data_IF_447981258460
#
_entry.id   IF_447981258460
#
_cell.length_a   1.000
_cell.length_b   1.000
_cell.length_c   1.000
_cell.angle_alpha   90.00
_cell.angle_beta   90.00
_cell.angle_gamma   90.00
#
_symmetry.space_group_name_H-M   'P 1'
#
loop_
_entity.id
_entity.type
_entity.pdbx_description
1 polymer ?
#
# COMPACT_ATOMS: atom_id res chain seq x y z
N UNK A 1 1.33 23.35 -23.86
CA UNK A 1 0.16 22.60 -23.92
C UNK A 1 0.85 21.76 -22.29
N UNK A 2 2.01 22.05 -21.35
CA UNK A 2 2.10 20.95 -20.81
C UNK A 2 2.32 21.63 -18.89
N UNK A 3 1.19 22.29 -18.47
CA UNK A 3 1.32 22.79 -16.88
C UNK A 3 0.09 21.76 -16.25
N UNK A 4 -0.81 21.16 -16.34
CA UNK A 4 -1.58 20.98 -15.10
C UNK A 4 -1.78 19.45 -14.48
N UNK A 5 -0.43 18.33 -15.39
CA UNK A 5 -0.92 16.97 -14.34
C UNK A 5 -0.36 16.96 -13.49
N UNK A 6 0.65 17.69 -12.52
CA UNK A 6 0.86 17.31 -11.31
C UNK A 6 -0.03 17.82 -9.73
N UNK A 7 -0.54 19.30 -9.85
CA UNK A 7 -1.40 19.27 -9.07
C UNK A 7 -2.64 18.12 -8.86
N UNK A 8 -3.13 17.15 -10.02
CA UNK A 8 -3.79 16.26 -9.78
C UNK A 8 -2.96 15.28 -9.05
N UNK A 9 -1.75 14.73 -9.04
CA UNK A 9 -1.13 13.51 -8.73
C UNK A 9 -1.05 13.71 -6.84
N UNK A 10 -0.30 15.20 -6.30
CA UNK A 10 -0.48 15.14 -5.11
C UNK A 10 -1.79 14.95 -4.56
N UNK A 11 -2.63 15.56 -4.92
CA UNK A 11 -4.68 15.82 -4.76
C UNK A 11 -4.91 14.38 -4.98
N UNK A 12 -4.34 13.73 -5.88
CA UNK A 12 -5.37 12.49 -5.89
C UNK A 12 -4.64 11.26 -4.81
N UNK A 13 -3.17 11.42 -4.94
CA UNK A 13 -2.81 10.50 -3.81
C UNK A 13 -3.72 10.73 -2.50
N UNK A 14 -3.52 11.79 -2.21
CA UNK A 14 -3.80 11.86 -1.10
C UNK A 14 -5.67 12.04 -0.79
N UNK A 15 -6.26 12.76 -1.98
CA UNK A 15 -7.81 12.17 -2.16
C UNK A 15 -8.37 11.14 -2.18
N UNK A 16 -7.55 10.06 -3.21
CA UNK A 16 -8.21 8.84 -3.60
C UNK A 16 -8.04 8.16 -2.15
N UNK A 17 -8.05 8.69 -0.73
CA UNK A 17 -7.77 7.87 0.30
C UNK A 17 -8.54 8.58 1.41
N UNK A 18 -9.35 9.40 1.14
CA UNK A 18 -9.93 11.05 2.02
C UNK A 18 -11.15 11.51 1.79
N UNK A 19 -12.36 10.43 0.82
CA UNK A 19 -13.29 10.97 0.99
C UNK A 19 -14.03 10.63 1.82
N UNK A 20 -14.35 11.12 3.17
CA UNK A 20 -15.53 11.07 3.96
C UNK A 20 -16.44 12.20 4.25
N UNK A 21 -16.96 12.98 5.29
CA UNK A 21 -17.64 13.61 5.00
C UNK A 21 -17.90 13.52 6.52
N UNK A 22 -17.06 14.71 7.34
CA UNK A 22 -16.89 14.72 8.74
C UNK A 22 -18.69 14.72 9.56
N UNK A 23 -18.86 14.07 10.05
CA UNK A 23 -19.70 14.11 10.90
C UNK A 23 -19.31 14.42 12.52
N UNK A 24 -20.06 15.36 12.52
CA UNK A 24 -19.79 16.41 13.75
C UNK A 24 -19.72 15.72 14.91
N UNK A 25 -18.49 16.21 16.13
CA UNK A 25 -18.85 15.59 17.29
C UNK A 25 -17.58 17.04 18.18
N UNK A 26 -19.25 17.61 18.95
CA UNK A 26 -18.33 18.90 19.59
C UNK A 26 -17.87 17.87 21.11
N UNK A 27 -16.57 18.88 21.37
CA UNK A 27 -16.19 18.87 22.64
C UNK A 27 -15.57 20.08 22.86
N UNK A 28 -15.59 20.53 23.98
CA UNK A 28 -15.16 21.99 24.96
C UNK A 28 -14.32 21.21 25.84
N UNK A 29 -12.96 22.02 26.06
CA UNK A 29 -12.43 22.26 27.05
C UNK A 29 -10.94 21.70 26.97
N UNK A 30 -9.69 22.53 27.57
CA UNK A 30 -9.12 23.63 27.88
C UNK A 30 -8.37 23.40 28.62
N UNK A 31 -6.84 24.78 28.55
CA UNK A 31 -5.85 24.91 28.16
C UNK A 31 -5.39 24.30 29.66
N UNK A 32 -3.74 23.96 29.61
CA UNK A 32 -2.90 25.09 30.81
C UNK A 32 -1.51 24.21 30.02
N UNK A 33 -0.46 25.05 30.17
CA UNK A 33 0.66 24.59 29.53
C UNK A 33 1.40 24.32 31.02
N UNK A 34 2.25 23.67 30.83
CA UNK A 34 3.48 23.54 31.79
C UNK A 34 4.72 23.13 31.39
N UNK A 35 5.80 23.82 31.42
CA UNK A 35 7.15 23.73 30.71
C UNK A 35 7.97 22.74 31.82
N UNK A 36 8.39 21.79 31.27
CA UNK A 36 9.33 20.38 32.05
C UNK A 36 10.26 20.11 30.97
N UNK A 37 11.36 20.35 31.50
CA UNK A 37 12.98 20.10 31.08
C UNK A 37 12.86 18.55 30.61
N UNK A 38 13.72 18.11 29.85
CA UNK A 38 13.75 16.98 28.85
C UNK A 38 14.79 16.34 29.79
N UNK A 39 14.69 15.12 30.59
CA UNK A 39 15.62 13.91 30.65
C UNK A 39 15.72 13.13 29.28
N UNK A 40 16.89 12.79 28.85
CA UNK A 40 16.96 12.04 28.12
C UNK A 40 15.70 11.00 27.94
N UNK A 41 15.16 10.19 26.71
CA UNK A 41 13.97 9.43 26.49
C UNK A 41 14.49 8.19 26.56
N UNK A 42 14.34 7.86 27.22
CA UNK A 42 14.02 6.11 27.18
C UNK A 42 13.34 5.71 25.98
N UNK A 43 13.60 4.78 25.20
CA UNK A 43 12.96 3.87 24.17
C UNK A 43 11.28 3.62 24.75
N UNK A 44 10.24 4.73 23.68
CA UNK A 44 8.70 4.42 23.92
C UNK A 44 8.66 3.16 23.27
N UNK A 45 8.38 2.35 24.30
CA UNK A 45 7.75 0.81 24.12
C UNK A 45 6.23 1.01 22.98
N UNK A 46 5.83 2.03 22.91
CA UNK A 46 4.62 2.34 21.95
C UNK A 46 4.55 3.65 21.59
N UNK A 47 4.15 4.04 20.78
CA UNK A 47 3.18 5.12 20.21
C UNK A 47 1.88 4.89 21.05
N UNK A 48 1.74 5.42 22.06
CA UNK A 48 0.37 6.06 22.50
C UNK A 48 -1.07 6.60 21.35
N UNK A 49 -2.18 5.66 22.01
CA UNK A 49 -3.39 6.53 21.47
C UNK A 49 -3.14 7.73 20.91
N UNK A 50 -2.85 8.54 22.04
CA UNK A 50 -3.00 9.91 21.63
C UNK A 50 -2.01 10.57 20.49
N UNK A 51 -1.16 9.79 20.54
CA UNK A 51 0.06 10.04 19.53
C UNK A 51 -0.83 9.68 17.75
N UNK A 52 -0.64 8.54 18.12
CA UNK A 52 -1.38 8.41 16.41
C UNK A 52 -2.89 8.98 16.46
N UNK A 53 -3.94 9.72 16.92
CA UNK A 53 -4.53 10.81 16.61
C UNK A 53 -4.43 11.87 16.05
N UNK A 54 -2.95 12.19 16.84
CA UNK A 54 -2.45 13.46 16.67
C UNK A 54 -1.85 13.80 15.45
N UNK A 55 -1.22 12.13 14.91
CA UNK A 55 -0.34 12.07 13.47
C UNK A 55 -1.81 12.20 12.57
N UNK A 56 -3.08 11.36 12.88
CA UNK A 56 -4.08 11.58 11.95
C UNK A 56 -4.81 12.17 11.99
N UNK A 57 -4.80 13.10 12.56
CA UNK A 57 -5.54 15.00 12.67
C UNK A 57 -4.42 15.98 12.14
N UNK A 58 -3.46 15.23 12.26
CA UNK A 58 -2.40 16.19 11.11
C UNK A 58 -2.46 15.85 9.94
N UNK A 59 -2.55 14.31 9.65
CA UNK A 59 -2.64 14.31 7.89
C UNK A 59 -4.01 15.39 7.29
N UNK A 60 -5.22 14.73 8.04
CA UNK A 60 -6.14 15.79 7.73
C UNK A 60 -6.34 16.64 7.41
N UNK A 61 -6.03 17.89 8.65
CA UNK A 61 -5.78 19.23 8.54
C UNK A 61 -4.69 19.47 6.84
N UNK A 62 -3.84 18.62 6.96
CA UNK A 62 -2.91 19.24 5.76
C UNK A 62 -3.22 18.66 4.61
N UNK A 63 -4.28 17.76 4.56
CA UNK A 63 -4.71 17.29 3.53
C UNK A 63 -5.90 18.73 2.58
N UNK A 64 -6.71 18.98 3.92
CA UNK A 64 -7.81 20.28 3.60
C UNK A 64 -6.69 21.27 3.45
N UNK A 65 -5.07 21.55 3.57
CA UNK A 65 -4.50 22.79 3.18
C UNK A 65 -4.34 22.29 1.54
N UNK A 66 -4.03 20.94 1.45
CA UNK A 66 -3.77 21.07 -0.08
C UNK A 66 -5.26 20.92 -1.13
N UNK A 67 -6.19 20.30 -0.75
CA UNK A 67 -7.14 20.71 -1.03
C UNK A 67 -7.76 22.34 -1.51
N UNK A 68 -6.96 22.82 -0.44
CA UNK A 68 -7.37 24.83 -1.05
C UNK A 68 -5.57 24.88 -1.92
N UNK A 69 -4.96 24.31 -2.62
CA UNK A 69 -3.56 24.76 -3.25
C UNK A 69 -3.13 24.92 -2.17
N UNK A 70 -3.49 25.67 -0.59
CA UNK A 70 -2.10 26.46 0.33
C UNK A 70 -1.05 25.29 0.99
N UNK A 71 0.02 25.20 -0.11
CA UNK A 71 1.17 23.87 0.46
C UNK A 71 2.09 24.22 1.43
N UNK A 72 2.26 25.58 1.34
CA UNK A 72 3.11 26.56 2.63
C UNK A 72 1.66 25.82 3.88
N UNK A 73 0.82 26.14 3.82
CA UNK A 73 0.04 25.94 5.14
C UNK A 73 0.11 24.29 5.43
N UNK A 74 -0.16 23.30 4.80
CA UNK A 74 0.14 21.74 4.29
C UNK A 74 1.25 21.50 5.01
N UNK A 75 2.43 21.90 4.20
CA UNK A 75 3.75 21.96 4.69
C UNK A 75 4.38 21.79 6.15
N UNK A 76 3.54 23.50 7.33
CA UNK A 76 3.93 23.42 8.39
C UNK A 76 2.91 22.78 9.16
N UNK A 77 1.41 22.36 8.98
CA UNK A 77 0.93 21.14 9.69
C UNK A 77 1.65 20.32 9.70
N UNK A 78 2.60 19.34 8.49
CA UNK A 78 2.95 18.27 8.26
C UNK A 78 4.11 17.97 9.41
N UNK A 79 5.19 19.31 9.30
CA UNK A 79 6.09 19.38 10.55
C UNK A 79 5.49 19.14 11.65
N UNK A 80 4.63 19.46 12.24
CA UNK A 80 3.88 19.47 13.51
C UNK A 80 3.72 17.55 13.57
N UNK A 81 3.40 16.95 12.61
CA UNK A 81 3.47 15.52 12.32
C UNK A 81 4.66 15.17 12.62
N UNK A 82 5.78 15.56 11.72
CA UNK A 82 7.40 15.29 11.98
C UNK A 82 7.77 15.47 13.33
N UNK A 83 7.44 16.49 13.98
CA UNK A 83 7.58 16.27 15.62
C UNK A 83 7.39 14.91 16.27
N UNK A 84 6.36 14.21 15.95
CA UNK A 84 6.16 13.14 16.46
C UNK A 84 6.51 11.70 15.88
N UNK A 85 7.04 12.07 14.58
CA UNK A 85 7.28 10.75 13.85
C UNK A 85 8.85 11.20 13.08
N UNK A 86 9.64 11.82 13.42
CA UNK A 86 10.64 12.38 12.66
C UNK A 86 11.40 11.46 11.65
N UNK A 87 11.41 10.13 11.26
CA UNK A 87 12.03 9.22 10.89
C UNK A 87 11.06 8.73 9.94
N UNK A 88 9.62 8.96 9.71
CA UNK A 88 8.81 8.59 8.85
C UNK A 88 9.25 9.45 7.33
N UNK A 89 10.23 8.80 6.68
CA UNK A 89 10.16 8.96 4.76
C UNK A 89 9.11 9.63 4.25
N UNK A 90 8.49 8.90 4.57
CA UNK A 90 6.68 9.60 3.75
C UNK A 90 6.36 11.20 4.05
N UNK A 91 6.28 11.24 5.30
CA UNK A 91 6.01 12.87 5.82
C UNK A 91 7.34 13.84 5.30
N UNK A 92 8.22 13.00 5.50
CA UNK A 92 9.62 13.78 4.91
C UNK A 92 9.05 14.49 3.35
N UNK A 93 8.76 13.25 2.68
CA UNK A 93 8.75 13.20 1.46
C UNK A 93 7.40 14.15 1.01
N UNK A 94 6.39 14.52 1.91
CA UNK A 94 5.28 15.45 1.44
C UNK A 94 5.65 16.42 1.85
N UNK A 95 6.27 17.04 2.99
CA UNK A 95 6.70 18.37 3.26
C UNK A 95 7.94 18.65 2.15
N UNK A 96 8.80 18.06 1.46
CA UNK A 96 9.53 18.47 0.01
C UNK A 96 9.21 19.04 -0.71
N UNK A 97 7.65 17.86 -0.85
CA UNK A 97 6.76 18.10 -2.11
C UNK A 97 6.06 19.40 -2.06
N UNK A 98 5.67 19.89 -0.91
CA UNK A 98 4.74 20.77 -0.75
C UNK A 98 5.82 22.20 -0.84
N UNK A 99 6.97 21.98 -1.00
CA UNK A 99 8.13 23.40 -0.90
C UNK A 99 8.25 23.47 -2.15
N UNK A 100 8.17 21.99 -2.98
CA UNK A 100 8.66 22.05 -4.44
C UNK A 100 7.19 22.83 -5.07
N UNK A 101 5.93 22.21 -4.53
CA UNK A 101 4.92 23.42 -4.87
C UNK A 101 4.84 25.03 -5.10
N UNK A 102 5.40 25.54 -3.60
CA UNK A 102 5.03 26.64 -3.65
C UNK A 102 6.75 27.92 -4.43
N UNK A 103 7.69 26.82 -4.46
CA UNK A 103 8.70 27.02 -5.14
C UNK A 103 9.70 27.89 -4.24
N UNK A 104 9.65 26.83 -2.83
CA UNK A 104 10.91 27.36 -1.60
C UNK A 104 11.68 26.51 -2.40
N UNK A 105 13.08 26.75 -3.27
CA UNK A 105 13.94 25.40 -3.47
C UNK A 105 14.91 25.55 -2.30
N UNK A 106 14.91 26.29 -1.49
CA UNK A 106 16.15 26.15 0.15
C UNK A 106 15.47 25.18 1.12
N UNK A 107 14.09 25.38 1.05
CA UNK A 107 13.27 24.51 2.20
C UNK A 107 13.19 22.86 1.65
N UNK A 108 12.79 23.08 -0.03
CA UNK A 108 13.07 21.78 -0.90
C UNK A 108 14.11 21.11 -0.51
N UNK A 109 15.46 21.88 -0.72
CA UNK A 109 16.68 21.18 -0.55
C UNK A 109 17.01 20.77 0.54
N UNK A 110 16.60 21.37 2.01
CA UNK A 110 16.74 21.19 3.23
C UNK A 110 15.97 19.59 3.25
N UNK A 111 14.90 19.83 3.01
CA UNK A 111 13.63 18.47 3.43
C UNK A 111 14.54 17.42 2.33
N UNK A 112 14.58 17.33 1.29
CA UNK A 112 15.45 16.12 0.34
C UNK A 112 16.55 15.88 0.87
N UNK A 113 17.70 16.61 1.35
CA UNK A 113 18.97 16.04 2.40
C UNK A 113 18.19 15.17 3.46
N UNK A 114 17.00 15.23 4.49
CA UNK A 114 16.48 14.92 5.35
C UNK A 114 15.92 13.15 4.78
N UNK A 115 15.44 13.58 3.79
CA UNK A 115 14.82 12.05 3.26
C UNK A 115 15.86 11.36 2.65
N UNK A 116 16.87 11.76 2.36
CA UNK A 116 18.10 11.41 1.71
C UNK A 116 18.77 10.18 3.06
N UNK A 117 18.72 11.35 3.94
CA UNK A 117 19.23 10.63 5.26
C UNK A 117 18.53 8.99 6.06
N UNK A 118 17.39 9.41 5.22
CA UNK A 118 16.26 8.70 6.28
C UNK A 118 16.24 7.34 5.36
N UNK A 119 15.88 7.56 4.06
CA UNK A 119 15.43 6.77 2.81
C UNK A 119 16.10 6.98 1.30
N UNK A 120 17.64 6.57 1.07
CA UNK A 120 17.98 7.18 -0.22
C UNK A 120 17.13 6.78 -1.44
N UNK A 121 16.48 5.61 -1.40
CA UNK A 121 15.51 4.98 -2.44
C UNK A 121 14.56 5.64 -2.49
N UNK A 122 13.73 6.87 -1.53
CA UNK A 122 12.37 7.73 -1.86
C UNK A 122 13.05 9.00 -1.80
N UNK A 123 14.72 8.72 -2.55
CA UNK A 123 14.90 10.62 -3.32
C UNK A 123 14.88 10.41 -4.50
N UNK A 124 14.15 11.14 -5.10
CA UNK A 124 13.72 11.26 -6.65
C UNK A 124 13.41 12.90 -6.90
N UNK A 125 13.44 13.04 -7.79
CA UNK A 125 13.02 14.57 -8.77
C UNK A 125 11.91 15.10 -9.00
N UNK A 126 12.16 16.31 -8.07
CA UNK A 126 10.59 16.58 -8.12
C UNK A 126 10.04 17.49 -9.68
N UNK A 127 9.64 16.58 -10.30
CA UNK A 127 9.31 17.29 -11.84
C UNK A 127 8.35 18.57 -11.68
N UNK A 128 7.76 18.77 -11.00
CA UNK A 128 7.34 20.49 -10.84
C UNK A 128 8.77 21.61 -10.87
N UNK A 129 9.61 21.20 -10.65
CA UNK A 129 11.02 22.00 -10.08
C UNK A 129 12.30 21.77 -11.60
N UNK A 130 12.03 21.70 -12.34
CA UNK A 130 12.86 21.35 -13.55
C UNK A 130 14.32 22.22 -13.36
N UNK A 131 13.86 23.60 -12.74
CA UNK A 131 15.31 24.37 -12.57
C UNK A 131 16.30 23.96 -11.26
N UNK A 132 15.61 23.50 -10.46
CA UNK A 132 16.23 22.73 -9.34
C UNK A 132 17.87 21.70 -9.73
N UNK A 133 17.59 20.91 -10.99
CA UNK A 133 18.15 20.15 -11.13
C UNK A 133 19.75 20.59 -11.44
N UNK A 134 19.60 21.74 -12.22
CA UNK A 134 20.61 22.71 -12.18
C UNK A 134 21.86 23.16 -11.37
N UNK A 135 20.85 23.28 -10.25
CA UNK A 135 21.82 23.41 -8.93
C UNK A 135 22.88 22.80 -8.43
N UNK A 136 24.22 23.05 -7.95
CA UNK A 136 24.81 22.45 -7.43
C UNK A 136 24.44 21.52 -6.36
N UNK A 137 23.90 22.05 -5.19
CA UNK A 137 23.00 21.54 -4.08
C UNK A 137 22.41 20.12 -4.30
N UNK A 138 21.66 20.31 -5.27
CA UNK A 138 21.13 19.34 -5.54
C UNK A 138 21.71 18.01 -6.47
N UNK A 139 22.59 18.34 -7.62
CA UNK A 139 23.02 17.26 -8.25
C UNK A 139 24.17 16.75 -7.05
N UNK A 140 24.42 17.13 -6.12
CA UNK A 140 25.31 16.98 -4.90
C UNK A 140 24.28 15.71 -4.06
N UNK A 141 23.66 16.05 -3.73
CA UNK A 141 21.90 15.01 -3.16
C UNK A 141 22.30 13.84 -3.90
N UNK A 142 21.99 14.12 -5.01
CA UNK A 142 21.44 12.76 -6.42
C UNK A 142 23.03 12.22 -6.53
N UNK A 143 24.32 12.84 -6.19
CA UNK A 143 25.35 11.58 -6.14
C UNK A 143 25.57 10.60 -4.79
N UNK A 144 24.93 11.18 -3.70
CA UNK A 144 24.72 10.95 -2.89
C UNK A 144 23.79 9.61 -2.78
N UNK A 145 22.93 10.16 -3.20
CA UNK A 145 21.56 9.15 -3.09
C UNK A 145 21.89 8.28 -4.19
N UNK A 146 22.44 7.74 -5.74
CA UNK A 146 22.94 7.17 -6.11
C UNK A 146 24.12 6.24 -5.90
N UNK A 147 25.25 6.48 -4.92
CA UNK A 147 25.96 5.42 -3.97
C UNK A 147 24.97 4.94 -3.02
N UNK A 148 24.15 5.50 -2.44
CA UNK A 148 23.36 4.65 -1.43
C UNK A 148 22.37 3.45 -1.85
N UNK A 149 21.92 3.54 -3.63
CA UNK A 149 20.98 2.26 -3.89
C UNK A 149 22.29 1.33 -4.31
N UNK A 150 21.48 0.14 -3.25
CA UNK A 150 22.35 -0.76 -3.91
C UNK A 150 22.00 -1.41 -5.34
N UNK A 151 22.52 -2.26 -6.04
CA UNK A 151 21.95 -2.85 -7.41
C UNK A 151 20.68 -3.51 -7.14
N UNK A 152 20.06 -3.64 -8.37
CA UNK A 152 18.82 -4.55 -8.13
C UNK A 152 19.33 -5.64 -7.79
N UNK A 153 18.26 -6.44 -6.62
CA UNK A 153 18.65 -7.94 -6.22
C UNK A 153 17.28 -8.82 -6.95
N UNK A 154 16.15 -8.58 -7.22
CA UNK A 154 15.19 -9.02 -8.31
C UNK A 154 15.44 -9.16 -9.38
N UNK A 155 15.03 -10.43 -9.67
CA UNK A 155 15.15 -10.94 -11.27
C UNK A 155 13.52 -10.85 -11.82
N UNK A 156 13.81 -11.22 -13.19
CA UNK A 156 12.24 -11.35 -13.97
C UNK A 156 11.91 -12.60 -13.47
N UNK A 157 10.90 -12.98 -12.88
CA UNK A 157 10.27 -14.59 -13.22
C UNK A 157 9.53 -14.27 -13.97
N UNK A 158 9.02 -14.20 -14.36
CA UNK A 158 8.36 -14.30 -15.75
C UNK A 158 7.27 -12.39 -16.31
N UNK A 159 6.77 -12.22 -17.56
CA UNK A 159 6.05 -11.69 -17.71
C UNK A 159 4.63 -12.01 -18.93
N UNK A 160 3.56 -11.25 -18.76
CA UNK A 160 2.45 -11.21 -19.68
C UNK A 160 2.20 -10.33 -20.79
N UNK A 161 1.93 -11.21 -21.64
CA UNK A 161 1.69 -10.15 -23.11
C UNK A 161 0.59 -9.54 -22.80
N UNK A 162 -0.52 -9.68 -21.84
CA UNK A 162 -1.94 -8.96 -21.96
C UNK A 162 -2.00 -7.38 -21.18
N UNK A 163 -1.15 -6.73 -21.56
CA UNK A 163 -0.71 -5.22 -20.64
C UNK A 163 -1.65 -4.58 -20.29
N UNK A 164 -3.19 -4.28 -21.08
CA UNK A 164 -4.02 -4.09 -20.21
C UNK A 164 -4.79 -4.22 -19.02
N UNK A 165 -4.02 -6.03 -18.63
CA UNK A 165 -4.56 -6.27 -17.63
C UNK A 165 -4.70 -5.77 -16.51
N UNK A 166 -3.58 -4.54 -16.13
CA UNK A 166 -3.39 -3.68 -15.12
C UNK A 166 -3.53 -4.53 -13.67
N UNK A 167 -2.40 -5.70 -13.40
CA UNK A 167 -3.09 -6.15 -12.31
C UNK A 167 -2.78 -5.69 -10.87
N UNK A 168 -3.02 -6.04 -10.11
CA UNK A 168 -3.19 -5.63 -8.21
C UNK A 168 -2.84 -6.57 -7.45
N UNK A 169 -3.31 -7.90 -7.43
CA UNK A 169 -3.34 -8.71 -6.81
C UNK A 169 -2.44 -9.81 -7.21
N UNK A 170 -1.92 -10.52 -6.32
CA UNK A 170 -1.07 -12.02 -6.96
C UNK A 170 -1.31 -12.88 -5.60
N UNK A 171 -1.19 -14.11 -6.84
CA UNK A 171 -1.74 -15.40 -5.13
C UNK A 171 -1.13 -16.37 -6.19
N UNK A 172 -0.19 -17.34 -5.03
CA UNK A 172 0.43 -18.95 -5.41
C UNK A 172 -0.51 -20.18 -4.90
N UNK A 173 -0.75 -21.56 -5.99
CA UNK A 173 -0.85 -22.81 -5.59
C UNK A 173 0.34 -23.17 -5.45
N UNK A 174 0.54 -23.94 -4.67
CA UNK A 174 1.64 -24.85 -4.57
C UNK A 174 1.68 -26.11 -4.68
N UNK A 175 -0.14 -26.45 -4.88
CA UNK A 175 -0.10 -28.32 -5.79
C UNK A 175 -0.06 -27.89 -7.01
N UNK A 176 -0.71 -26.75 -7.58
CA UNK A 176 -0.55 -26.81 -9.46
C UNK A 176 0.55 -26.05 -9.77
N UNK A 177 1.28 -25.65 -8.47
CA UNK A 177 2.46 -24.61 -8.62
C UNK A 177 2.03 -23.51 -10.35
N UNK A 178 0.98 -23.01 -9.81
CA UNK A 178 0.64 -21.69 -10.40
C UNK A 178 0.26 -20.65 -10.17
N UNK A 179 0.72 -19.56 -10.55
CA UNK A 179 0.30 -18.16 -9.94
C UNK A 179 -1.58 -17.49 -10.30
N UNK A 180 -2.04 -17.13 -9.73
CA UNK A 180 -3.21 -16.18 -10.39
C UNK A 180 -3.19 -14.43 -9.92
N UNK A 181 -3.35 -13.67 -11.15
CA UNK A 181 -2.79 -12.11 -11.11
C UNK A 181 -4.36 -11.86 -11.10
N UNK A 182 -4.86 -10.20 -10.46
CA UNK A 182 -6.23 -10.25 -10.55
C UNK A 182 -6.33 -9.19 -11.65
N UNK A 183 -7.01 -8.58 -12.28
CA UNK A 183 -7.29 -7.69 -12.97
C UNK A 183 -7.87 -6.46 -12.24
N UNK A 184 -7.80 -5.28 -12.06
CA UNK A 184 -8.33 -3.75 -12.25
C UNK A 184 -9.21 -3.62 -13.09
N UNK A 185 -8.81 -3.62 -14.16
CA UNK A 185 -9.56 -2.75 -15.45
C UNK A 185 -10.19 -4.37 -16.22
N UNK A 186 -9.64 -5.33 -16.30
CA UNK A 186 -10.94 -6.02 -17.42
C UNK A 186 -11.81 -7.36 -16.09
N UNK A 187 -11.53 -7.01 -15.03
CA UNK A 187 -12.68 -7.83 -14.03
C UNK A 187 -12.52 -9.38 -14.21
N UNK A 188 -11.18 -9.44 -14.21
CA UNK A 188 -11.01 -11.16 -14.10
C UNK A 188 -10.06 -11.39 -13.34
N UNK A 189 -9.25 -12.82 -13.23
CA UNK A 189 -8.46 -13.70 -13.13
C UNK A 189 -7.62 -14.51 -13.81
N UNK A 190 -6.38 -14.18 -14.24
CA UNK A 190 -5.55 -14.87 -14.71
C UNK A 190 -4.70 -16.03 -13.97
N UNK A 191 -4.77 -17.00 -14.50
CA UNK A 191 -3.94 -18.36 -14.54
C UNK A 191 -2.83 -18.67 -14.64
N UNK A 192 -1.69 -18.75 -14.17
CA UNK A 192 0.00 -18.35 -14.96
C UNK A 192 0.52 -19.54 -14.34
N UNK A 193 0.90 -20.19 -15.18
CA UNK A 193 2.06 -21.08 -15.02
C UNK A 193 3.30 -20.93 -15.50
N UNK A 194 4.60 -20.22 -14.70
CA UNK A 194 5.34 -20.05 -15.44
C UNK A 194 6.32 -21.43 -16.40
N UNK A 195 7.37 -20.82 -16.50
CA UNK A 195 8.19 -22.21 -17.96
C UNK A 195 9.60 -21.77 -17.42
N UNK A 196 10.93 -22.50 -18.11
CA UNK A 196 11.91 -22.26 -17.95
C UNK A 196 12.33 -20.99 -18.70
N UNK A 197 13.65 -20.51 -17.93
CA UNK A 197 14.35 -19.60 -18.62
C UNK A 197 13.92 -19.37 -19.71
N UNK A 198 13.34 -18.19 -20.49
CA UNK A 198 13.75 -18.03 -22.08
C UNK A 198 11.89 -18.33 -22.54
N UNK A 199 11.42 -19.29 -22.01
CA UNK A 199 10.12 -19.80 -22.81
C UNK A 199 8.70 -18.46 -22.07
N UNK A 200 7.88 -17.96 -22.73
CA UNK A 200 6.48 -16.88 -22.12
C UNK A 200 6.00 -18.28 -21.19
N UNK A 201 5.58 -18.13 -20.40
CA UNK A 201 4.68 -18.73 -19.76
C UNK A 201 3.00 -19.05 -20.14
N UNK A 202 2.48 -20.31 -19.75
CA UNK A 202 1.64 -20.36 -19.87
C UNK A 202 0.28 -19.65 -19.69
N UNK A 203 -0.50 -18.89 -19.92
CA UNK A 203 -1.37 -18.05 -19.32
C UNK A 203 -2.92 -18.78 -19.59
N UNK A 204 -4.19 -18.63 -18.67
CA UNK A 204 -5.28 -19.36 -19.05
C UNK A 204 -5.89 -18.41 -18.23
N UNK A 205 -7.31 -17.62 -18.68
CA UNK A 205 -8.27 -16.83 -17.64
C UNK A 205 -8.56 -18.15 -17.38
N UNK A 206 -8.66 -17.81 -15.80
CA UNK A 206 -9.47 -18.72 -14.39
C UNK A 206 -11.35 -18.24 -14.24
N UNK A 207 -10.98 -17.00 -14.62
CA UNK A 207 -12.16 -16.16 -14.62
C UNK A 207 -12.47 -15.52 -15.64
N UNK A 208 -13.60 -15.60 -16.73
CA UNK A 208 -13.89 -14.93 -17.66
C UNK A 208 -14.19 -13.14 -17.00
N UNK A 209 -14.23 -12.05 -18.68
CA UNK A 209 -14.49 -10.70 -17.91
C UNK A 209 -15.98 -10.43 -16.89
N UNK A 210 -16.03 -10.09 -15.84
CA UNK A 210 -17.21 -9.59 -15.29
C UNK A 210 -17.98 -10.70 -14.64
N UNK A 211 -17.29 -12.26 -15.08
CA UNK A 211 -17.84 -13.62 -14.24
C UNK A 211 -18.33 -13.15 -12.84
N UNK A 212 -19.14 -14.02 -12.44
CA UNK A 212 -20.07 -13.98 -11.37
C UNK A 212 -20.45 -13.21 -10.86
N UNK A 213 -19.98 -11.47 -11.66
CA UNK A 213 -20.32 -10.29 -11.08
C UNK A 213 -19.23 -9.81 -10.28
N UNK A 214 -18.06 -10.08 -11.20
CA UNK A 214 -16.97 -9.74 -10.61
C UNK A 214 -16.43 -7.97 -10.77
N UNK A 215 -16.46 -7.04 -9.85
CA UNK A 215 -15.77 -5.77 -9.98
C UNK A 215 -14.37 -5.65 -10.52
N UNK A 216 -13.81 -4.62 -10.20
CA UNK A 216 -12.14 -4.92 -10.12
C UNK A 216 -11.35 -5.50 -9.12
N UNK A 217 -10.59 -6.51 -9.40
CA UNK A 217 -10.00 -7.60 -8.75
C UNK A 217 -8.79 -7.07 -8.26
N UNK A 218 -9.16 -7.40 -6.84
CA UNK A 218 -7.67 -6.56 -5.98
C UNK A 218 -6.91 -8.06 -5.34
N UNK A 219 -6.74 -7.89 -4.11
CA UNK A 219 -5.93 -8.67 -3.31
C UNK A 219 -6.47 -9.55 -3.19
N UNK A 220 -5.44 -10.97 -3.29
CA UNK A 220 -6.00 -12.75 -3.57
C UNK A 220 -4.94 -13.61 -2.37
N UNK A 221 -5.93 -14.12 -2.29
CA UNK A 221 -4.74 -15.58 -1.58
C UNK A 221 -5.49 -17.11 -1.99
N UNK A 222 -4.40 -17.98 -2.00
CA UNK A 222 -5.09 -19.24 -2.00
C UNK A 222 -4.79 -19.93 -0.42
N UNK A 223 -6.30 -20.61 -0.48
CA UNK A 223 -6.01 -21.69 0.94
C UNK A 223 -5.86 -23.34 0.47
N UNK A 224 -4.36 -23.41 0.10
CA UNK A 224 -4.26 -24.32 -0.66
C UNK A 224 -4.88 -26.03 -0.10
N UNK A 225 -4.75 -26.02 1.41
CA UNK A 225 -5.72 -26.83 1.96
C UNK A 225 -6.80 -27.47 1.97
N UNK A 226 -7.40 -26.17 1.89
CA UNK A 226 -9.10 -26.39 1.41
C UNK A 226 -9.36 -26.00 0.04
N UNK A 227 -8.38 -26.25 -0.77
CA UNK A 227 -8.54 -25.76 -2.33
C UNK A 227 -9.10 -24.84 -2.70
N UNK A 228 -9.30 -23.50 -1.83
CA UNK A 228 -9.47 -22.15 -2.24
C UNK A 228 -8.91 -21.11 -2.48
N UNK A 229 -9.61 -20.31 -4.07
CA UNK A 229 -8.86 -18.62 -4.15
C UNK A 229 -9.68 -17.66 -3.52
N UNK A 230 -9.28 -17.19 -2.16
CA UNK A 230 -10.48 -16.11 -1.96
C UNK A 230 -9.65 -14.92 -2.77
N UNK A 231 -10.95 -13.67 -3.14
CA UNK A 231 -10.22 -12.74 -4.03
C UNK A 231 -11.23 -11.18 -3.42
N UNK A 232 -10.60 -10.49 -3.22
CA UNK A 232 -11.48 -8.98 -3.08
C UNK A 232 -11.61 -8.60 -4.27
N UNK A 233 -13.02 -7.72 -3.88
CA UNK A 233 -13.21 -7.32 -5.39
C UNK A 233 -14.41 -6.00 -5.21
N UNK A 234 -13.96 -4.41 -5.99
CA UNK A 234 -14.50 -3.64 -5.41
C UNK A 234 -14.87 -2.92 -6.89
N UNK A 235 -15.90 -2.13 -6.85
CA UNK A 235 -16.39 -1.44 -8.05
C UNK A 235 -15.67 0.19 -8.18
N UNK A 236 -14.66 0.19 -8.82
CA UNK A 236 -13.80 1.21 -9.22
C UNK A 236 -14.01 1.41 -10.32
N UNK A 237 -13.74 3.30 -10.28
CA UNK A 237 -14.45 3.83 -11.70
C UNK A 237 -13.45 3.53 -13.25
N UNK A 238 -12.31 3.07 -12.82
CA UNK A 238 -11.51 2.67 -14.25
C UNK A 238 -11.79 1.17 -14.23
N UNK A 239 -12.38 0.43 -14.12
CA UNK A 239 -12.79 -0.80 -14.66
C UNK A 239 -13.71 -1.05 -15.47
N UNK A 240 -13.57 -1.54 -16.54
CA UNK A 240 -14.52 -1.93 -17.47
C UNK A 240 -15.83 -1.88 -17.64
N UNK A 241 -16.79 -1.21 -18.27
CA UNK A 241 -18.05 -1.33 -17.65
C UNK A 241 -18.83 -0.64 -16.30
N UNK A 242 -17.85 0.11 -15.69
CA UNK A 242 -18.79 1.06 -14.94
C UNK A 242 -19.58 1.52 -14.92
N UNK A 243 -20.14 1.83 -13.87
CA UNK A 243 -21.77 2.32 -13.83
C UNK A 243 -21.51 3.25 -12.50
N UNK A 244 -22.09 4.29 -12.43
CA UNK A 244 -22.10 5.31 -10.75
C UNK A 244 -23.52 4.29 -10.51
N UNK A 245 -23.94 3.24 -10.48
CA UNK A 245 -25.23 2.79 -9.88
C UNK A 245 -24.15 1.58 -8.92
N UNK A 246 -22.85 1.48 -9.54
CA UNK A 246 -21.85 0.48 -8.99
C UNK A 246 -21.38 1.02 -7.89
N UNK A 247 -20.97 2.28 -7.63
CA UNK A 247 -19.91 3.26 -7.19
C UNK A 247 -20.10 2.61 -5.32
N UNK A 248 -18.41 2.29 -4.76
CA UNK A 248 -19.43 1.69 -3.44
C UNK A 248 -19.32 0.39 -3.08
N UNK A 249 -19.66 -0.26 -4.43
CA UNK A 249 -20.22 -1.50 -4.23
C UNK A 249 -18.56 -2.39 -3.95
N UNK A 250 -18.57 -3.37 -2.98
CA UNK A 250 -17.44 -4.54 -2.90
C UNK A 250 -17.80 -5.82 -2.70
N UNK A 251 -17.17 -7.04 -2.81
CA UNK A 251 -17.72 -7.92 -2.68
C UNK A 251 -16.19 -9.06 -2.40
N UNK A 252 -16.32 -9.93 -1.52
CA UNK A 252 -15.29 -11.14 -1.50
C UNK A 252 -15.50 -12.02 -1.95
N UNK A 253 -15.24 -12.95 -2.66
CA UNK A 253 -15.43 -13.83 -3.34
C UNK A 253 -14.81 -15.55 -3.16
N UNK A 254 -15.20 -16.56 -2.80
CA UNK A 254 -14.63 -18.16 -2.84
C UNK A 254 -14.81 -18.66 -4.05
N UNK A 255 -13.96 -19.16 -4.38
CA UNK A 255 -13.77 -20.02 -5.83
C UNK A 255 -13.19 -21.33 -5.34
N UNK A 256 -13.91 -22.88 -5.62
CA UNK A 256 -13.39 -24.17 -5.76
C UNK A 256 -11.99 -24.02 -6.34
N UNK A 257 -11.10 -24.11 -6.04
CA UNK A 257 -9.89 -24.25 -7.29
C UNK A 257 -9.87 -25.72 -8.08
N UNK A 258 -10.33 -26.43 -7.90
CA UNK A 258 -10.75 -27.87 -8.22
C UNK A 258 -11.26 -28.28 -9.53
N UNK A 259 -12.56 -27.08 -9.34
CA UNK A 259 -14.12 -26.87 -10.43
C UNK A 259 -13.74 -25.59 -10.95
N UNK A 260 -13.11 -24.92 -10.41
CA UNK A 260 -13.15 -23.15 -10.98
C UNK A 260 -14.31 -23.12 -11.09
N UNK A 261 -15.31 -22.95 -10.15
CA UNK A 261 -16.48 -22.49 -9.65
C UNK A 261 -16.13 -21.57 -8.63
N UNK A 262 -17.37 -20.35 -8.85
CA UNK A 262 -18.03 -19.40 -7.68
C UNK A 262 -18.57 -20.53 -6.75
N UNK A 263 -17.70 -20.70 -4.82
CA UNK A 263 -18.73 -21.26 -4.13
C UNK A 263 -19.48 -20.32 -3.57
N UNK A 264 -18.88 -18.79 -3.15
CA UNK A 264 -19.57 -17.96 -1.73
C UNK A 264 -19.38 -16.95 -2.83
N UNK A 265 -20.10 -15.69 -2.70
CA UNK A 265 -20.06 -14.52 -2.59
C UNK A 265 -20.27 -13.78 -1.48
N UNK A 266 -19.96 -13.20 -0.64
CA UNK A 266 -19.94 -11.93 0.03
C UNK A 266 -20.18 -10.40 -0.29
N UNK A 267 -21.39 -10.06 -0.65
CA UNK A 267 -21.65 -8.98 -1.15
C UNK A 267 -21.61 -7.79 0.73
N UNK A 268 -20.88 -6.42 -0.19
CA UNK A 268 -21.25 -5.21 1.04
C UNK A 268 -21.78 -4.33 -0.07
N UNK A 269 -22.56 -3.80 0.72
CA UNK A 269 -23.76 -2.61 0.03
C UNK A 269 -22.64 -1.58 -0.48
N UNK A 270 -23.35 -0.04 -0.73
CA UNK A 270 -22.46 0.48 -1.03
C UNK A 270 -22.75 2.08 -0.07
N UNK A 271 -23.31 1.83 1.23
CA UNK A 271 -23.10 2.81 2.21
C UNK A 271 -22.59 1.77 3.41
N UNK A 272 -21.63 2.32 4.09
CA UNK A 272 -20.36 3.30 3.56
C UNK A 272 -20.08 2.75 2.10
N UNK A 273 -18.89 3.84 1.75
CA UNK A 273 -18.47 3.13 0.27
C UNK A 273 -17.68 2.22 1.03
N UNK A 274 -17.21 0.92 -0.13
CA UNK A 274 -16.30 -0.35 0.55
C UNK A 274 -15.33 -0.05 -0.50
N UNK A 275 -14.03 -0.47 -0.29
CA UNK A 275 -12.84 -0.78 -1.48
C UNK A 275 -12.06 -1.77 -0.43
N UNK A 276 -12.81 -3.23 -0.72
CA UNK A 276 -12.02 -4.24 -0.25
C UNK A 276 -9.94 -4.45 -0.56
N UNK A 277 -9.40 -4.41 -0.43
CA UNK A 277 -7.99 -4.50 -0.94
C UNK A 277 -7.24 -5.65 -1.04
N UNK A 278 -6.65 -5.76 0.57
CA UNK A 278 -5.58 -7.14 0.37
C UNK A 278 -6.87 -8.15 1.39
N UNK A 279 -6.36 -9.33 1.97
CA UNK A 279 -6.55 -10.04 2.87
C UNK A 279 -5.47 -11.25 3.08
N UNK A 280 -5.36 -11.63 4.51
CA UNK A 280 -4.80 -13.32 4.66
C UNK A 280 -5.22 -14.28 5.58
N UNK A 281 -4.94 -15.24 5.40
CA UNK A 281 -5.33 -16.01 6.13
C UNK A 281 -4.35 -16.77 7.15
N UNK A 282 -5.41 -17.13 8.07
CA UNK A 282 -4.69 -18.02 9.24
C UNK A 282 -5.00 -20.22 8.53
N UNK A 283 -4.13 -20.34 9.27
CA UNK A 283 -3.50 -22.28 8.93
C UNK A 283 -5.53 -22.80 9.40
N UNK A 284 -5.96 -21.99 10.26
CA UNK A 284 -7.93 -22.36 10.55
C UNK A 284 -8.57 -22.13 9.12
N UNK A 285 -8.50 -21.29 8.40
CA UNK A 285 -8.91 -20.73 7.17
C UNK A 285 -9.97 -19.82 7.72
N UNK A 286 -9.31 -18.61 8.47
CA UNK A 286 -9.97 -17.86 8.95
C UNK A 286 -9.59 -16.50 7.88
N UNK A 287 -10.63 -15.79 7.10
CA UNK A 287 -10.06 -14.58 6.41
C UNK A 287 -9.87 -12.95 6.92
N UNK A 288 -8.92 -12.77 6.86
CA UNK A 288 -9.17 -11.12 7.69
C UNK A 288 -9.05 -10.03 6.34
N UNK A 289 -9.37 -9.15 5.92
CA UNK A 289 -9.70 -8.46 4.89
C UNK A 289 -9.49 -6.91 5.19
N UNK A 290 -8.68 -5.92 4.76
CA UNK A 290 -8.54 -4.63 4.83
C UNK A 290 -9.34 -3.88 3.83
N UNK A 291 -10.66 -3.36 4.09
CA UNK A 291 -11.15 -2.10 3.42
C UNK A 291 -10.71 -0.76 3.59
N UNK A 292 -9.47 -0.36 2.65
CA UNK A 292 -9.53 1.26 2.92
C UNK A 292 -10.40 2.24 2.60
N UNK A 293 -11.82 1.96 2.03
CA UNK A 293 -12.42 3.04 1.84
C UNK A 293 -13.54 3.29 3.52
N UNK A 294 -13.46 2.37 3.81
CA UNK A 294 -14.47 2.59 5.11
C UNK A 294 -13.27 2.33 6.43
N UNK A 295 -12.03 2.37 6.65
CA UNK A 295 -11.49 1.82 7.23
C UNK A 295 -11.93 0.80 8.47
N UNK A 296 -12.40 0.01 8.56
CA UNK A 296 -12.54 -1.58 8.63
C UNK A 296 -11.93 -2.44 8.48
N UNK A 297 -11.66 -3.47 8.99
CA UNK A 297 -11.16 -4.47 8.93
C UNK A 297 -12.28 -6.22 9.07
N UNK A 298 -13.09 -6.50 8.20
CA UNK A 298 -13.47 -7.57 8.01
C UNK A 298 -13.25 -9.12 7.73
N UNK A 299 -13.92 -9.93 8.38
CA UNK A 299 -13.26 -11.34 8.50
C UNK A 299 -14.66 -12.46 8.03
N UNK A 300 -14.02 -13.37 7.67
CA UNK A 300 -15.10 -14.38 7.60
C UNK A 300 -14.21 -15.83 7.92
N UNK A 301 -14.76 -16.51 9.33
CA UNK A 301 -14.22 -17.24 9.78
C UNK A 301 -14.60 -18.35 9.82
N UNK A 302 -13.82 -19.86 9.78
CA UNK A 302 -14.06 -20.75 9.20
C UNK A 302 -14.98 -21.52 9.24
N UNK A 303 -15.55 -21.35 10.60
CA UNK A 303 -16.65 -22.25 11.56
C UNK A 303 -18.13 -21.59 10.86
N UNK A 304 -18.06 -20.81 10.55
CA UNK A 304 -19.06 -19.22 10.14
C UNK A 304 -19.38 -19.28 9.17
N UNK A 305 -18.54 -19.03 8.06
CA UNK A 305 -18.75 -18.95 6.78
C UNK A 305 -19.34 -17.56 6.49
N UNK A 306 -19.44 -16.67 7.18
CA UNK A 306 -20.11 -15.24 7.39
C UNK A 306 -19.10 -14.05 7.14
N UNK A 307 -19.57 -13.02 6.30
CA UNK A 307 -18.72 -12.05 6.34
C UNK A 307 -19.16 -11.09 7.63
N UNK A 308 -18.10 -10.92 8.52
CA UNK A 308 -18.12 -9.92 9.67
C UNK A 308 -17.62 -8.90 10.12
N UNK A 309 -17.73 -7.92 10.45
CA UNK A 309 -16.96 -6.54 10.79
C UNK A 309 -16.35 -7.58 11.99
N UNK A 310 -14.78 -7.53 11.97
CA UNK A 310 -13.68 -7.81 12.61
C UNK A 310 -13.31 -6.96 13.38
N UNK A 311 -12.75 -5.44 13.14
CA UNK A 311 -12.31 -4.58 13.50
C UNK A 311 -13.50 -2.89 13.16
N UNK A 312 -14.71 -2.34 13.38
CA UNK A 312 -14.88 -1.01 13.24
C UNK A 312 -14.21 0.18 12.64
N UNK A 313 -14.90 0.84 11.53
CA UNK A 313 -14.20 1.94 10.77
C UNK A 313 -14.16 2.99 12.47
N UNK A 314 -13.04 3.70 12.29
CA UNK A 314 -12.64 4.97 13.11
C UNK A 314 -11.46 4.61 13.54
N UNK A 315 -10.90 3.05 13.53
CA UNK A 315 -9.57 2.63 14.25
C UNK A 315 -8.44 3.11 13.22
N UNK A 316 -8.93 2.61 11.97
CA UNK A 316 -7.82 2.20 10.91
C UNK A 316 -8.42 4.10 9.96
N UNK A 317 -7.74 4.13 9.40
CA UNK A 317 -7.72 5.70 8.28
C UNK A 317 -7.90 4.86 6.92
N UNK A 318 -6.67 4.07 6.32
CA UNK A 318 -6.35 3.38 5.28
C UNK A 318 -5.67 2.16 5.37
N UNK A 319 -6.79 0.91 5.99
CA UNK A 319 -5.76 -0.09 6.19
C UNK A 319 -5.80 -0.86 4.72
N UNK A 320 -4.16 -1.32 4.55
CA UNK A 320 -3.75 -1.62 3.14
C UNK A 320 -3.55 -3.20 3.18
N UNK A 321 -2.08 -3.01 2.88
CA UNK A 321 -1.61 -4.66 3.11
C UNK A 321 -1.81 -5.17 4.72
N UNK A 322 -2.15 -6.32 4.48
CA UNK A 322 -2.46 -7.27 5.94
C UNK A 322 -1.48 -8.31 5.76
N UNK A 323 -1.06 -8.64 6.64
CA UNK A 323 -0.30 -10.00 7.28
C UNK A 323 -0.80 -10.57 8.21
N UNK A 324 -0.37 -12.18 8.17
CA UNK A 324 -0.81 -12.87 9.92
C UNK A 324 0.45 -13.54 10.19
N UNK A 325 0.70 -13.32 12.00
CA UNK A 325 1.64 -13.99 12.10
C UNK A 325 1.73 -15.20 12.37
N UNK A 326 2.67 -16.54 12.38
CA UNK A 326 2.87 -17.90 11.85
C UNK A 326 1.88 -18.92 12.61
N UNK A 327 1.45 -18.72 14.21
CA UNK A 327 0.63 -19.03 14.59
C UNK A 327 -0.35 -18.55 14.86
N UNK A 328 -1.04 -17.47 13.25
CA UNK A 328 -2.16 -17.47 13.57
C UNK A 328 -3.06 -15.94 14.57
N UNK A 329 -2.31 -15.37 15.58
CA UNK A 329 -2.21 -15.34 16.90
C UNK A 329 -2.16 -13.45 16.59
N UNK A 330 -1.71 -13.05 15.79
CA UNK A 330 -1.40 -11.56 15.45
C UNK A 330 -1.51 -11.35 14.04
N UNK A 331 -2.26 -10.27 13.78
CA UNK A 331 -2.17 -9.20 12.84
C UNK A 331 -1.18 -8.14 12.60
N UNK A 332 -0.60 -7.84 11.27
CA UNK A 332 0.03 -6.47 10.70
C UNK A 332 -1.16 -5.86 9.86
N UNK A 333 -1.08 -4.88 9.94
CA UNK A 333 -1.93 -4.15 8.93
C UNK A 333 -1.36 -2.73 8.90
N UNK A 334 -0.74 -2.96 7.49
CA UNK A 334 -0.35 -1.25 6.94
C UNK A 334 -1.23 -0.54 7.38
N UNK A 335 -1.67 1.02 7.84
CA UNK A 335 -2.79 2.06 8.00
C UNK A 335 -1.89 2.56 7.01
N UNK A 336 -2.07 3.59 6.06
CA UNK A 336 -1.51 4.34 5.43
C UNK A 336 -2.06 5.70 5.62
N UNK A 337 -1.27 6.29 6.11
CA UNK A 337 0.30 6.86 6.11
C UNK A 337 0.83 6.65 7.66
N UNK A 338 0.32 6.20 8.25
CA UNK A 338 0.38 5.86 9.26
C UNK A 338 1.17 4.66 10.11
N UNK A 339 2.07 3.71 9.31
CA UNK A 339 2.65 2.65 9.02
C UNK A 339 2.05 1.49 9.74
N UNK A 340 2.67 0.85 10.12
CA UNK A 340 2.21 -0.66 10.93
C UNK A 340 1.50 -1.21 12.27
N UNK A 341 0.43 -1.64 11.95
CA UNK A 341 -0.01 -2.06 13.49
C UNK A 341 -0.57 -3.45 13.56
N UNK A 342 0.16 -3.61 15.06
CA UNK A 342 0.03 -5.18 15.04
C UNK A 342 -1.85 -5.56 16.45
N UNK A 343 -2.37 -6.07 15.63
CA UNK A 343 -3.46 -6.46 16.04
C UNK A 343 -3.52 -7.94 16.81
N UNK A 344 -3.62 -8.04 18.26
CA UNK A 344 -4.36 -9.50 19.11
C UNK A 344 -5.50 -9.98 18.49
N UNK A 345 -5.63 -11.42 17.52
CA UNK A 345 -6.79 -11.70 16.74
C UNK A 345 -7.74 -12.00 18.01
N UNK A 346 -7.31 -12.53 19.26
CA UNK A 346 -8.93 -12.78 20.34
C UNK A 346 -9.19 -11.87 20.91
N UNK A 347 -8.40 -10.73 21.12
CA UNK A 347 -9.01 -9.15 22.07
C UNK A 347 -9.01 -8.41 21.30
N UNK A 348 -8.42 -8.22 20.15
CA UNK A 348 -9.08 -7.42 19.34
C UNK A 348 -8.27 -5.85 19.32
N UNK A 349 -7.50 -5.80 20.52
CA UNK A 349 -6.37 -4.76 20.78
C UNK A 349 -5.58 -4.33 19.38
N UNK A 350 -5.39 -3.32 19.49
CA UNK A 350 -3.94 -3.12 18.14
C UNK A 350 -3.43 -1.81 18.50
N UNK A 351 -2.34 -1.87 18.66
CA UNK A 351 -0.81 -0.30 18.98
C UNK A 351 0.03 -0.75 17.49
N UNK A 352 -0.19 0.48 17.37
CA UNK A 352 1.17 0.51 16.26
C UNK A 352 2.00 0.26 16.70
N UNK A 353 3.17 -0.09 15.70
CA UNK A 353 4.05 -1.49 15.69
C UNK A 353 5.69 0.57 16.03
N UNK A 354 6.05 0.30 17.48
CA UNK A 354 7.11 1.36 17.48
C UNK A 354 8.11 0.93 16.60
N UNK A 355 9.26 1.98 16.05
CA UNK A 355 10.09 1.62 14.74
C UNK A 355 11.18 2.71 15.29
N UNK A 356 12.31 2.01 15.61
CA UNK A 356 14.11 2.40 15.84
C UNK A 356 13.99 2.35 14.80
N UNK A 357 14.09 3.02 13.80
CA UNK A 357 15.03 2.90 12.59
C UNK A 357 14.58 3.37 11.34
N UNK A 358 15.43 4.14 10.27
CA UNK A 358 15.51 4.85 9.75
C UNK A 358 14.72 4.03 8.03
N UNK A 359 13.82 3.83 7.87
CA UNK A 359 13.24 3.29 6.92
C UNK A 359 11.68 3.00 7.76
N UNK A 360 11.44 3.79 7.20
CA UNK A 360 9.32 3.56 7.50
C UNK A 360 8.58 2.15 6.54
N UNK A 361 8.12 2.01 7.69
CA UNK A 361 7.17 1.07 7.26
C UNK A 361 5.63 1.14 6.37
N UNK A 362 5.44 2.23 6.53
CA UNK A 362 4.52 3.58 5.89
C UNK A 362 4.31 3.52 4.41
N UNK A 363 3.00 3.20 4.64
CA UNK A 363 2.79 3.30 2.71
C UNK A 363 3.15 1.68 2.09
N UNK A 364 2.93 0.29 3.20
CA UNK A 364 3.41 -0.32 2.31
C UNK A 364 1.56 -1.52 1.95
N UNK A 365 1.87 -1.50 0.58
CA UNK A 365 1.08 -1.58 -0.09
C UNK A 365 0.37 -3.37 0.09
N UNK A 366 1.36 -4.20 -0.61
CA UNK A 366 1.69 -5.71 -0.32
C UNK A 366 2.28 -5.78 1.36
N UNK A 367 1.75 -6.35 2.31
CA UNK A 367 2.74 -6.93 3.41
C UNK A 367 2.87 -8.69 3.37
N UNK A 368 3.42 -8.90 4.00
CA UNK A 368 4.22 -10.22 4.42
C UNK A 368 4.56 -10.34 6.05
N UNK A 369 4.19 -11.60 6.65
CA UNK A 369 5.33 -12.36 7.66
C UNK A 369 6.07 -13.08 7.18
N UNK A 370 7.16 -13.10 7.80
CA UNK A 370 8.08 -14.29 7.46
C UNK A 370 9.37 -14.40 8.27
N UNK A 371 9.15 -15.02 8.93
CA UNK A 371 10.44 -15.50 9.76
C UNK A 371 10.76 -15.07 10.64
N UNK A 372 9.63 -14.21 11.39
CA UNK A 372 9.60 -13.10 12.10
C UNK A 372 10.12 -11.68 12.37
N UNK A 373 9.75 -11.49 10.57
CA UNK A 373 10.20 -10.04 9.85
C UNK A 373 8.70 -9.91 9.01
N UNK A 374 8.26 -8.67 8.85
CA UNK A 374 7.47 -7.99 7.87
C UNK A 374 8.19 -8.01 7.06
N UNK A 375 7.68 -8.35 5.46
CA UNK A 375 8.49 -7.75 4.15
C UNK A 375 7.13 -7.03 3.60
N UNK A 376 7.60 -5.60 3.38
CA UNK A 376 6.57 -4.80 2.45
C UNK A 376 7.12 -4.41 1.11
N UNK A 377 6.31 -4.20 0.22
CA UNK A 377 6.21 -3.56 -0.66
C UNK A 377 5.55 -2.05 -0.44
N UNK A 378 6.25 -1.22 -1.01
CA UNK A 378 6.09 0.27 -0.29
C UNK A 378 6.28 0.96 -1.80
N UNK A 379 4.92 1.59 -2.49
CA UNK A 379 4.76 2.52 -3.59
C UNK A 379 4.57 4.09 -3.55
N UNK A 380 4.03 4.28 -2.52
CA UNK A 380 3.25 5.72 -2.28
C UNK A 380 3.61 7.04 -2.65
N UNK A 381 5.00 7.09 -2.77
CA UNK A 381 5.71 8.31 -2.96
C UNK A 381 5.81 8.76 -4.87
N UNK A 382 5.51 7.38 -5.95
CA UNK A 382 5.52 8.16 -6.91
C UNK A 382 5.63 6.69 -7.55
N UNK A 383 5.55 6.70 -9.08
CA UNK A 383 4.82 5.66 -10.53
C UNK A 383 6.34 4.83 -10.05
N UNK A 384 7.59 5.39 -9.93
CA UNK A 384 8.90 4.67 -10.29
C UNK A 384 9.12 4.41 -8.96
N UNK A 385 9.17 5.34 -7.86
CA UNK A 385 9.86 5.06 -6.63
C UNK A 385 9.11 4.17 -5.59
N UNK A 386 9.93 2.99 -5.80
CA UNK A 386 8.72 1.78 -5.12
C UNK A 386 10.30 1.35 -4.65
N UNK A 387 9.84 0.59 -3.53
CA UNK A 387 10.78 -0.46 -2.63
C UNK A 387 10.30 -2.18 -1.94
N UNK A 388 11.12 -2.60 -2.06
CA UNK A 388 11.05 -3.99 -1.14
C UNK A 388 11.74 -3.77 -0.14
N UNK A 389 11.57 -3.81 0.84
CA UNK A 389 11.94 -3.87 2.39
C UNK A 389 11.59 -4.87 3.74
N UNK A 390 12.37 -4.88 4.13
CA UNK A 390 12.55 -6.66 5.47
C UNK A 390 12.46 -5.28 6.73
N UNK A 391 11.76 -5.45 7.69
CA UNK A 391 11.53 -5.14 8.88
C UNK A 391 11.36 -6.54 10.01
N UNK A 392 12.29 -6.44 10.84
CA UNK A 392 12.62 -7.06 11.57
C UNK A 392 12.24 -7.31 12.71
N UNK A 393 11.12 -7.96 13.42
CA UNK A 393 10.37 -7.39 14.39
C UNK A 393 11.13 -8.18 16.09
N UNK A 394 10.65 -7.50 16.90
CA UNK A 394 11.48 -8.14 18.46
C UNK A 394 10.43 -9.62 18.47
N UNK A 395 10.89 -10.56 19.72
CA UNK A 395 11.06 -11.81 20.05
C UNK A 395 9.12 -11.42 20.31
N UNK A 396 8.62 -10.54 20.79
CA UNK A 396 7.34 -10.45 20.87
C UNK A 396 6.11 -9.33 19.95
N UNK A 397 7.13 -9.70 18.89
CA UNK A 397 6.44 -8.90 17.47
C UNK A 397 5.49 -8.09 18.23
N UNK A 398 5.75 -7.08 18.83
CA UNK A 398 5.25 -5.45 19.43
C UNK A 398 6.04 -4.89 18.72
N UNK A 399 7.17 -4.67 18.30
CA UNK A 399 8.32 -4.14 17.88
C UNK A 399 9.66 -3.91 16.52
N UNK A 400 9.57 -2.95 15.69
CA UNK A 400 10.10 -2.87 14.26
C UNK A 400 11.72 -2.44 15.19
N UNK A 401 12.62 -3.65 15.42
CA UNK A 401 13.93 -3.15 15.67
C UNK A 401 14.86 -2.63 14.85
N UNK A 402 14.69 -3.34 13.53
CA UNK A 402 15.71 -3.26 11.98
C UNK A 402 14.69 -2.82 11.26
N UNK A 403 15.28 -2.50 10.01
CA UNK A 403 14.77 -2.06 8.45
C UNK A 403 15.84 -2.07 7.88
N UNK A 404 15.71 -2.95 6.47
CA UNK A 404 16.43 -3.44 5.63
C UNK A 404 16.23 -3.62 3.90
N UNK A 405 16.51 -2.31 3.35
CA UNK A 405 16.04 -2.47 2.02
C UNK A 405 16.47 -3.57 1.25
N UNK A 406 15.44 -3.72 0.57
CA UNK A 406 15.95 -5.34 -0.02
C UNK A 406 16.29 -5.13 -1.51
N UNK A 407 15.38 -4.27 -2.09
CA UNK A 407 15.36 -3.74 -3.50
C UNK A 407 14.59 -2.13 -3.42
N UNK A 408 15.23 -1.42 -4.44
CA UNK A 408 13.93 -0.66 -4.62
C UNK A 408 14.77 0.47 -5.72
N UNK A 409 13.56 1.16 -6.93
CA UNK A 409 13.92 1.99 -7.59
C UNK A 409 14.24 1.08 -8.70
N UNK A 410 13.73 -0.07 -9.23
CA UNK A 410 13.74 -0.81 -10.02
C UNK A 410 13.47 0.15 -11.67
N UNK A 411 14.31 -0.42 -13.02
CA UNK A 411 13.89 0.40 -13.81
C UNK A 411 12.20 -0.02 -14.49
N UNK A 412 12.08 -0.91 -13.93
CA UNK A 412 10.71 -2.20 -14.27
C UNK A 412 9.52 -1.47 -13.45
N UNK A 413 9.90 -1.00 -12.39
CA UNK A 413 8.55 -0.44 -11.37
C UNK A 413 7.80 0.55 -12.35
N UNK A 414 6.54 0.71 -12.33
CA UNK A 414 5.47 1.44 -12.65
C UNK A 414 4.16 1.05 -11.66
N UNK A 415 4.30 1.62 -10.05
CA UNK A 415 3.19 1.18 -9.41
C UNK A 415 3.45 -0.39 -9.07
N UNK A 416 4.60 -0.87 -8.51
CA UNK A 416 5.03 -2.33 -7.95
C UNK A 416 3.65 -2.36 -6.93
N UNK A 417 3.09 -3.64 -6.49
CA UNK A 417 1.46 -3.50 -5.54
C UNK A 417 1.73 -4.85 -4.84
N UNK A 418 1.35 -5.46 -4.89
CA UNK A 418 1.40 -6.72 -4.03
C UNK A 418 2.29 -8.29 -4.59
N UNK A 419 2.76 -9.28 -3.26
CA UNK A 419 3.25 -10.29 -4.07
C UNK A 419 3.16 -11.56 -3.08
N UNK A 420 3.45 -12.55 -3.22
CA UNK A 420 3.36 -13.49 -2.85
C UNK A 420 4.58 -13.97 -2.08
N UNK A 421 4.72 -14.66 -0.83
CA UNK A 421 5.63 -15.36 -0.26
C UNK A 421 5.62 -17.02 -0.66
N UNK A 422 6.96 -17.75 -1.71
CA UNK A 422 6.73 -18.91 -2.11
C UNK A 422 7.98 -19.37 -1.72
N UNK A 423 8.01 -20.10 -0.57
CA UNK A 423 9.38 -20.55 -0.52
C UNK A 423 10.10 -19.70 0.37
N UNK A 424 11.72 -19.07 0.50
CA UNK A 424 12.74 -18.35 0.51
C UNK A 424 12.58 -17.09 -0.45
N UNK A 425 11.24 -17.06 -1.34
CA UNK A 425 11.19 -16.14 -1.97
C UNK A 425 10.18 -14.92 -2.20
N UNK A 426 9.85 -13.87 -2.58
CA UNK A 426 8.86 -13.04 -2.73
C UNK A 426 8.99 -13.02 -4.10
N UNK A 427 7.67 -13.03 -4.76
CA UNK A 427 6.97 -13.53 -5.97
C UNK A 427 6.32 -11.51 -6.18
N UNK A 428 6.00 -10.74 -6.81
CA UNK A 428 5.85 -9.46 -6.54
C UNK A 428 5.18 -8.99 -8.17
N UNK A 429 4.29 -8.17 -8.53
CA UNK A 429 3.59 -7.45 -9.51
C UNK A 429 4.98 -5.84 -9.50
N UNK A 430 5.22 -5.82 -10.28
CA UNK A 430 6.34 -4.50 -10.56
C UNK A 430 6.03 -3.34 -10.96
N UNK A 431 5.11 -3.90 -11.82
CA UNK A 431 4.07 -2.48 -12.86
C UNK A 431 2.75 -3.35 -12.91
N UNK A 432 2.29 -2.62 -12.10
CA UNK A 432 0.47 -2.18 -11.85
C UNK A 432 0.07 -1.51 -13.18
N UNK A 433 0.89 -0.44 -13.23
CA UNK A 433 0.46 0.74 -14.55
C UNK A 433 -0.76 1.46 -13.92
N UNK A 434 -1.06 1.05 -12.54
CA UNK A 434 -2.32 2.01 -12.32
C UNK A 434 -2.86 3.61 -12.17
N UNK A 435 -1.80 3.88 -12.83
CA UNK A 435 -1.64 5.55 -13.44
C UNK A 435 -2.25 5.56 -14.75
N UNK A 436 -2.32 4.33 -15.66
CA UNK A 436 -2.43 4.35 -16.95
C UNK A 436 -3.63 4.50 -17.53
N UNK A 437 -4.26 5.68 -16.66
CA UNK A 437 -5.66 5.29 -17.19
C UNK A 437 -6.25 7.45 -17.67
N UNK A 438 -7.02 8.12 -18.38
CA UNK A 438 -6.93 9.18 -18.62
C UNK A 438 -8.04 9.64 -18.25
N UNK A 439 -8.37 10.82 -17.85
CA UNK A 439 -9.57 11.40 -16.76
C UNK A 439 -10.80 11.41 -17.41
N UNK A 440 -11.18 10.25 -18.29
CA UNK A 440 -12.21 9.76 -18.23
C UNK A 440 -12.22 8.25 -17.89
N UNK A 441 -11.33 8.03 -17.18
CA UNK A 441 -10.83 6.70 -16.86
C UNK A 441 -11.01 5.27 -18.00
N UNK A 442 -10.31 6.34 -18.81
CA UNK A 442 -10.35 4.92 -19.94
C UNK A 442 -8.97 4.69 -19.70
N UNK A 443 -8.44 3.14 -20.33
CA UNK A 443 -6.93 2.85 -20.31
C UNK A 443 -6.45 3.48 -21.41
N UNK A 444 -4.88 3.94 -20.89
CA UNK A 444 -4.07 4.40 -22.47
C UNK A 444 -4.10 3.79 -23.44
N UNK A 445 -3.71 3.89 -25.06
CA UNK A 445 -3.72 2.97 -26.23
C UNK A 445 -2.91 2.10 -25.93
N UNK A 446 -3.00 0.62 -25.79
CA UNK A 446 -2.10 -0.36 -25.96
C UNK A 446 -0.69 -0.12 -25.65
N UNK A 447 -0.28 0.83 -26.80
CA UNK A 447 1.25 1.22 -27.45
C UNK A 447 1.94 1.91 -26.42
N UNK A 448 0.85 2.67 -25.60
CA UNK A 448 2.00 3.32 -24.29
C UNK A 448 2.07 1.99 -23.30
N UNK A 449 1.13 1.15 -22.71
CA UNK A 449 1.55 0.20 -21.75
C UNK A 449 2.21 -0.91 -22.30
N UNK A 450 2.79 -1.62 -21.11
CA UNK A 450 4.26 -2.41 -20.91
C UNK A 450 3.33 -3.52 -20.75
N UNK A 451 4.64 -4.65 -21.18
CA UNK A 451 3.97 -6.17 -20.22
C UNK A 451 3.87 -6.18 -19.13
N UNK A 452 3.18 -6.87 -18.48
CA UNK A 452 3.18 -7.23 -16.81
C UNK A 452 4.48 -8.04 -16.61
N UNK A 453 4.73 -7.24 -15.93
CA UNK A 453 6.40 -8.17 -14.78
C UNK A 453 6.00 -8.06 -13.70
N UNK A 454 6.24 -9.54 -13.80
CA UNK A 454 6.47 -10.60 -12.38
C UNK A 454 7.61 -10.32 -11.55
N UNK A 455 8.22 -9.66 -10.72
CA UNK A 455 9.87 -10.09 -10.24
C UNK A 455 9.64 -11.17 -9.31
N UNK A 456 10.96 -11.68 -8.82
CA UNK A 456 11.37 -12.77 -7.70
C UNK A 456 12.54 -12.11 -7.22
N UNK A 457 12.15 -11.84 -5.71
CA UNK A 457 13.22 -11.43 -4.89
C UNK A 457 13.77 -12.71 -3.53
N UNK A 458 15.05 -13.20 -3.75
CA UNK A 458 15.43 -13.73 -2.36
C UNK A 458 15.08 -13.50 -1.17
N UNK A 459 14.45 -14.33 -0.46
CA UNK A 459 14.36 -13.42 1.01
C UNK A 459 15.31 -14.08 1.98
#
# INVERSE_FOLDING_TARGET
MSGKLLPTLLTATLASFVFLPASRFNSRNGAQAESQQRAPAKQKKYVDKQESERISAGFRKANEAFEKEDYKAGAEILKTVYSINPEDDLIINFIAESYAMVGDDASLLLWLRRLLAVSPCFFHFPENRPSILKSRQYRNLAQVAAKGIRPHASEVAFMLGEKDLIPEGIAYDPLDQVFFLSSLHKRKIVRVRPRTANQPPIVEDFTSQGQDGLYSTLGMKVDAERRVLWVCSSAESFMSAYSESDAGKAALFKYDLNTRRLTRKYEIGPNPRHLLNDLALNAEGDVFITDIASGEIFTVMHDKDVLEVFIPAGRFTAPNGIAISSEGGKLFISDMPFGVYAVDVKTKLSARLPQSVGISPSGSDGLYFYKNCLIGIVNIVSERAGRVARFYLDDSAESITRGAVLDCNHPVYQWPTTGVVVGDSLFYIANSQYGSFDNEHRTFPRSKLRKVVVMKLKL
#
